data_IF_872680505092
#
_entry.id   IF_872680505092
#
_cell.length_a   1.000
_cell.length_b   1.000
_cell.length_c   1.000
_cell.angle_alpha   90.00
_cell.angle_beta   90.00
_cell.angle_gamma   90.00
#
_symmetry.space_group_name_H-M   'P 1'
#
loop_
_entity.id
_entity.type
_entity.pdbx_description
1 polymer ?
#
# COMPACT_ATOMS: atom_id res chain seq x y z
N UNK A 1 -1.55 -6.58 -16.37
CA UNK A 1 -0.39 -5.81 -17.07
C UNK A 1 -1.18 -5.70 -18.51
N UNK A 2 -1.02 -4.39 -18.70
CA UNK A 2 -1.85 -3.72 -19.90
C UNK A 2 -1.13 -2.83 -20.95
N UNK A 3 -1.59 -2.55 -22.23
CA UNK A 3 -0.44 -1.44 -23.30
C UNK A 3 -0.81 -0.44 -22.76
N UNK A 4 0.13 1.04 -23.41
CA UNK A 4 -0.35 2.17 -22.96
C UNK A 4 -1.20 2.85 -23.64
N UNK A 5 -1.61 1.71 -24.54
CA UNK A 5 -2.68 2.13 -25.78
C UNK A 5 -4.15 1.94 -25.15
N UNK A 6 -4.06 0.97 -24.03
CA UNK A 6 -5.43 0.90 -23.37
C UNK A 6 -6.06 2.26 -22.49
N UNK A 7 -5.17 3.16 -22.34
CA UNK A 7 -5.19 4.43 -21.31
C UNK A 7 -6.91 5.36 -22.03
N UNK A 8 -6.38 5.82 -23.77
CA UNK A 8 -7.80 5.93 -24.25
C UNK A 8 -8.61 4.91 -24.54
N UNK A 9 -8.91 3.80 -24.41
CA UNK A 9 -9.72 2.78 -24.66
C UNK A 9 -10.69 2.70 -23.03
N UNK A 10 -10.06 2.91 -22.16
CA UNK A 10 -10.30 2.99 -20.71
C UNK A 10 -11.25 4.64 -20.69
N UNK A 11 -10.66 5.58 -21.35
CA UNK A 11 -11.42 6.98 -21.27
C UNK A 11 -12.92 6.98 -22.24
N UNK A 12 -12.71 5.98 -23.39
CA UNK A 12 -14.02 5.95 -24.42
C UNK A 12 -14.89 5.12 -23.86
N UNK A 13 -14.71 4.20 -22.82
CA UNK A 13 -15.74 3.56 -21.96
C UNK A 13 -16.30 3.81 -21.04
N UNK A 14 -15.96 5.09 -20.75
CA UNK A 14 -16.30 6.02 -19.74
C UNK A 14 -15.58 6.48 -18.42
N UNK A 15 -14.61 5.17 -18.23
CA UNK A 15 -13.85 5.83 -16.86
C UNK A 15 -13.14 7.24 -16.68
N UNK A 16 -13.32 7.65 -15.60
CA UNK A 16 -13.03 9.07 -15.22
C UNK A 16 -12.26 9.58 -14.10
N UNK A 17 -11.94 8.50 -13.59
CA UNK A 17 -11.12 7.89 -11.86
C UNK A 17 -10.60 6.79 -11.74
N UNK A 18 -9.94 6.31 -11.40
CA UNK A 18 -8.70 5.05 -11.23
C UNK A 18 -8.00 4.89 -9.65
N UNK A 19 -8.25 4.01 -9.05
CA UNK A 19 -7.59 3.74 -8.06
C UNK A 19 -5.83 2.73 -8.08
N UNK A 20 -4.89 3.42 -7.59
CA UNK A 20 -3.55 3.31 -8.18
C UNK A 20 -2.85 2.22 -7.21
N UNK A 21 -3.57 2.54 -5.92
CA UNK A 21 -2.57 1.38 -4.81
C UNK A 21 -3.04 0.14 -4.76
N UNK A 22 -2.16 -0.90 -5.24
CA UNK A 22 -2.29 -2.52 -5.52
C UNK A 22 -1.39 -3.04 -5.36
N UNK A 23 -0.89 -4.51 -4.86
CA UNK A 23 -0.03 -4.89 -4.65
C UNK A 23 0.78 -5.02 -5.67
N UNK A 24 0.19 -4.32 -7.06
CA UNK A 24 0.78 -4.86 -8.70
C UNK A 24 1.64 -3.63 -9.23
N UNK A 25 1.44 -2.61 -8.03
CA UNK A 25 1.73 -0.92 -8.65
C UNK A 25 3.07 -1.21 -9.00
N UNK A 26 4.10 -1.91 -8.34
CA UNK A 26 5.52 -2.04 -9.12
C UNK A 26 5.98 -2.63 -9.34
N UNK A 27 4.87 -4.09 -10.72
CA UNK A 27 5.32 -4.77 -11.25
C UNK A 27 6.48 -4.85 -12.37
N UNK A 28 6.25 -3.43 -13.08
CA UNK A 28 7.34 -2.89 -13.85
C UNK A 28 8.34 -1.95 -13.43
N UNK A 29 8.50 -1.96 -12.08
CA UNK A 29 9.12 -0.72 -11.54
C UNK A 29 8.89 0.43 -11.42
N UNK A 30 9.78 1.15 -11.22
CA UNK A 30 9.08 2.26 -10.72
C UNK A 30 8.86 3.27 -12.10
N UNK A 31 9.51 3.08 -13.16
CA UNK A 31 9.34 3.59 -14.63
C UNK A 31 7.94 2.62 -14.95
N UNK A 32 7.58 1.51 -14.89
CA UNK A 32 5.82 1.48 -15.19
C UNK A 32 5.14 2.11 -14.46
N UNK A 33 5.07 2.16 -12.97
CA UNK A 33 4.39 2.91 -12.47
C UNK A 33 4.16 4.50 -12.85
N UNK A 34 5.32 4.91 -13.37
CA UNK A 34 5.45 6.55 -13.64
C UNK A 34 4.63 6.30 -14.99
N UNK A 35 4.25 5.57 -16.02
CA UNK A 35 4.06 5.30 -17.70
C UNK A 35 2.85 5.22 -16.89
N UNK A 36 2.49 3.97 -16.58
CA UNK A 36 0.88 4.12 -16.37
C UNK A 36 0.32 5.51 -15.43
N UNK A 37 1.09 6.09 -14.72
CA UNK A 37 0.66 7.88 -14.07
C UNK A 37 -0.01 8.72 -15.19
N UNK A 38 1.37 8.52 -16.14
CA UNK A 38 1.40 9.47 -17.67
C UNK A 38 0.04 9.05 -18.33
N UNK A 39 -0.01 7.76 -18.83
CA UNK A 39 -0.78 7.31 -19.79
C UNK A 39 -2.47 7.86 -19.35
N UNK A 40 -3.25 8.00 -17.89
CA UNK A 40 -3.81 8.09 -17.05
C UNK A 40 -3.89 9.66 -17.29
N UNK A 41 -2.78 10.85 -17.24
CA UNK A 41 -3.28 12.06 -16.75
C UNK A 41 -3.21 11.95 -18.21
N UNK A 42 -3.03 11.89 -18.96
CA UNK A 42 -2.78 12.21 -21.00
C UNK A 42 -4.07 11.68 -21.36
N UNK A 43 -5.20 10.72 -20.68
CA UNK A 43 -6.31 10.23 -21.22
C UNK A 43 -7.54 11.49 -20.22
N UNK A 44 -6.84 11.94 -19.04
CA UNK A 44 -7.79 13.06 -18.35
C UNK A 44 -8.82 11.76 -17.53
N UNK A 45 -8.02 11.01 -17.01
CA UNK A 45 -8.33 10.27 -16.24
C UNK A 45 -8.07 10.57 -14.63
N UNK A 46 -8.96 10.38 -13.59
CA UNK A 46 -8.01 11.13 -12.33
C UNK A 46 -7.34 10.08 -11.75
N UNK A 47 -6.41 10.03 -10.88
CA UNK A 47 -5.75 8.95 -10.50
C UNK A 47 -5.33 9.09 -8.96
N UNK A 48 -5.21 7.90 -8.30
CA UNK A 48 -4.90 8.16 -6.73
C UNK A 48 -4.34 6.51 -6.51
N UNK A 49 -3.20 7.07 -5.11
CA UNK A 49 -2.35 5.70 -4.21
C UNK A 49 -1.49 5.20 -4.75
N UNK A 50 -0.79 6.00 -5.70
CA UNK A 50 0.30 6.06 -5.90
C UNK A 50 0.82 7.34 -6.48
N UNK A 51 2.61 7.38 -6.48
CA UNK A 51 3.05 8.77 -6.54
C UNK A 51 4.96 8.94 -6.32
N UNK A 52 5.56 10.00 -6.62
CA UNK A 52 7.17 9.71 -6.36
C UNK A 52 7.61 9.38 -4.97
N UNK A 53 5.98 10.27 -4.08
CA UNK A 53 6.70 10.38 -2.50
C UNK A 53 5.61 10.13 -2.10
N UNK A 54 5.40 9.80 -0.26
CA UNK A 54 4.43 9.21 0.09
C UNK A 54 3.25 10.55 0.71
N UNK A 55 3.58 11.43 0.57
CA UNK A 55 2.71 13.00 0.60
C UNK A 55 2.13 12.78 -1.10
N UNK A 56 2.50 12.42 -2.27
CA UNK A 56 1.49 11.94 -3.25
C UNK A 56 1.26 11.01 -3.12
N UNK A 57 1.33 9.90 -3.03
CA UNK A 57 0.95 8.53 -3.05
C UNK A 57 -0.59 8.81 -2.36
N UNK A 58 -0.44 9.38 -0.74
CA UNK A 58 -1.35 9.64 0.19
C UNK A 58 -2.41 10.78 0.04
N UNK A 59 -1.94 11.42 -1.14
CA UNK A 59 -3.15 12.47 -1.07
C UNK A 59 -4.16 11.81 -2.41
N UNK A 60 -5.36 12.71 -1.77
CA UNK A 60 -6.74 12.58 -2.24
C UNK A 60 -6.50 13.56 -3.90
N UNK A 61 -7.39 12.43 -4.55
CA UNK A 61 -7.46 13.37 -5.94
C UNK A 61 -9.17 13.63 -6.37
N UNK A 62 -9.36 14.45 -6.89
CA UNK A 62 -10.74 14.97 -7.17
C UNK A 62 -11.13 15.00 -8.61
N UNK A 63 -12.49 14.79 -8.78
CA UNK A 63 -12.88 14.63 -9.58
C UNK A 63 -14.33 15.87 -9.73
N UNK A 64 -14.00 16.73 -10.18
CA UNK A 64 -15.55 17.66 -10.74
C UNK A 64 -16.55 17.07 -11.92
N UNK A 65 -17.68 17.13 -11.47
CA UNK A 65 -18.54 17.44 -11.94
C UNK A 65 -20.11 17.65 -11.89
N UNK A 66 -20.62 18.06 -13.07
CA UNK A 66 -21.30 18.60 -12.84
C UNK A 66 -22.50 18.68 -11.85
N UNK A 67 -22.51 17.43 -11.15
CA UNK A 67 -23.87 16.97 -9.87
C UNK A 67 -22.94 17.18 -8.61
N UNK A 68 -21.56 17.77 -8.54
CA UNK A 68 -20.47 18.05 -7.68
C UNK A 68 -19.12 17.16 -7.57
N UNK A 69 -18.18 17.21 -6.55
CA UNK A 69 -16.87 17.06 -6.44
C UNK A 69 -17.05 15.34 -5.58
N UNK A 70 -16.02 14.69 -6.62
CA UNK A 70 -15.90 13.12 -5.53
C UNK A 70 -14.61 13.00 -5.46
N UNK A 71 -14.01 12.44 -4.27
CA UNK A 71 -12.80 12.04 -3.84
C UNK A 71 -12.33 11.04 -4.15
N UNK A 72 -11.29 10.41 -4.24
CA UNK A 72 -10.72 9.42 -4.56
C UNK A 72 -9.49 9.45 -3.70
N UNK A 73 -9.49 8.48 -2.65
CA UNK A 73 -8.16 7.97 -1.80
C UNK A 73 -8.06 6.14 -1.99
N UNK A 74 -7.02 5.79 -1.92
CA UNK A 74 -6.50 4.68 -2.40
C UNK A 74 -5.28 4.02 -1.28
N UNK A 75 -5.76 3.00 -1.34
CA UNK A 75 -4.59 2.15 -0.14
C UNK A 75 -4.47 0.52 -0.84
N UNK A 76 -2.88 -0.11 -0.74
CA UNK A 76 -3.00 -1.21 -0.77
C UNK A 76 -2.64 -1.49 1.37
N UNK A 77 -3.14 -2.92 1.00
CA UNK A 77 -2.71 -4.16 2.41
C UNK A 77 -2.21 -5.07 2.27
N UNK A 78 -1.79 -5.11 1.42
CA UNK A 78 -1.13 -6.33 0.60
C UNK A 78 -0.27 -5.90 -0.37
N UNK A 79 1.24 -5.96 -0.35
CA UNK A 79 2.37 -5.70 -1.22
C UNK A 79 3.38 -5.70 -0.77
N UNK A 80 5.01 -5.48 -1.12
CA UNK A 80 6.01 -6.34 -1.04
C UNK A 80 6.43 -4.85 -0.88
N UNK A 81 7.73 -4.89 0.26
CA UNK A 81 8.22 -4.31 1.41
C UNK A 81 8.65 -2.61 0.63
N UNK A 82 9.65 -3.26 -0.37
CA UNK A 82 9.64 -2.40 -1.49
C UNK A 82 8.50 -1.56 -2.46
N UNK A 83 7.46 -1.45 -2.38
CA UNK A 83 6.52 -0.76 -2.97
C UNK A 83 5.89 0.46 -2.10
N UNK A 84 6.09 0.04 -0.49
CA UNK A 84 5.72 1.49 0.07
C UNK A 84 6.45 2.52 -0.77
N UNK A 85 5.25 4.05 -0.41
CA UNK A 85 5.80 5.38 -0.74
C UNK A 85 6.21 5.70 0.44
N UNK A 86 7.54 6.47 0.89
CA UNK A 86 8.59 6.70 1.34
C UNK A 86 8.32 8.34 0.98
N UNK A 87 8.22 9.67 2.52
CA UNK A 87 8.72 10.55 2.07
C UNK A 87 10.25 10.61 2.50
N UNK A 88 10.69 11.63 2.04
CA UNK A 88 12.52 12.38 2.05
C UNK A 88 12.64 11.99 3.60
N UNK A 89 13.66 11.87 3.76
CA UNK A 89 14.41 11.43 5.31
C UNK A 89 15.67 11.94 4.97
N UNK A 90 16.16 13.47 5.87
CA UNK A 90 17.60 13.86 5.53
C UNK A 90 17.74 14.63 4.52
N UNK A 91 18.90 13.56 4.00
CA UNK A 91 19.56 13.42 2.81
C UNK A 91 19.22 12.69 1.40
N UNK A 92 18.30 11.71 2.01
CA UNK A 92 17.78 10.54 1.08
C UNK A 92 16.26 11.21 0.60
N UNK A 93 16.29 10.97 -0.74
CA UNK A 93 14.75 11.42 -1.49
C UNK A 93 14.09 10.53 -1.10
N UNK A 94 12.59 11.24 -1.00
CA UNK A 94 11.74 10.25 -0.99
C UNK A 94 11.61 9.18 -1.87
N UNK A 95 10.97 7.88 -1.59
CA UNK A 95 11.14 6.57 -2.60
C UNK A 95 9.69 6.55 -3.48
N UNK A 96 9.42 6.69 -4.20
CA UNK A 96 8.31 6.36 -5.28
C UNK A 96 7.51 5.04 -4.71
N UNK A 97 6.22 5.12 -4.77
CA UNK A 97 5.64 3.48 -4.43
C UNK A 97 4.12 4.46 -4.71
N UNK A 98 3.51 3.19 -3.69
CA UNK A 98 2.13 2.95 -3.29
C UNK A 98 1.94 3.79 -1.96
N UNK A 99 0.57 4.05 -1.64
CA UNK A 99 -0.08 4.12 -0.65
C UNK A 99 -0.18 2.88 0.36
N UNK A 100 0.32 2.87 1.59
CA UNK A 100 0.09 1.26 2.42
C UNK A 100 -0.78 1.88 3.31
N UNK A 101 -1.90 0.95 3.92
CA UNK A 101 -2.39 0.92 4.95
C UNK A 101 -1.80 -0.12 5.74
N UNK A 102 -0.73 0.46 6.89
CA UNK A 102 -0.25 -0.11 7.64
C UNK A 102 -1.07 -1.44 8.87
N UNK A 103 -0.88 -2.40 9.07
CA UNK A 103 -1.57 -3.39 9.55
C UNK A 103 -0.96 -3.74 10.68
N UNK A 104 -1.49 -4.15 11.69
CA UNK A 104 -1.00 -5.36 12.43
C UNK A 104 -1.73 -6.58 12.42
N UNK A 105 -1.03 -7.56 12.40
CA UNK A 105 -1.34 -9.02 11.64
C UNK A 105 -1.40 -9.18 13.07
N UNK A 106 -2.60 -10.26 13.23
CA UNK A 106 -2.85 -11.55 14.56
C UNK A 106 -3.66 -12.75 13.64
N UNK A 107 -3.48 -13.85 14.37
CA UNK A 107 -3.33 -14.80 14.38
C UNK A 107 -4.14 -15.12 15.61
N UNK A 108 -5.73 -15.70 15.13
CA UNK A 108 -6.19 -15.67 16.94
C UNK A 108 -6.27 -17.43 17.24
N UNK A 109 -6.22 -17.87 18.12
CA UNK A 109 -5.58 -19.71 18.33
C UNK A 109 -6.77 -19.69 19.17
N UNK A 110 -6.93 -20.81 19.96
CA UNK A 110 -7.69 -21.87 21.19
C UNK A 110 -6.23 -21.29 22.16
N UNK A 111 -7.05 -21.38 23.33
CA UNK A 111 -6.09 -20.76 24.16
C UNK A 111 -4.93 -21.91 24.59
N UNK A 112 -5.11 -23.15 24.23
CA UNK A 112 -4.40 -24.21 24.38
C UNK A 112 -3.11 -24.18 23.05
N UNK A 113 -3.55 -23.80 22.45
CA UNK A 113 -2.12 -23.68 21.07
C UNK A 113 -1.50 -22.28 21.45
N UNK A 114 -2.22 -21.13 21.75
CA UNK A 114 -1.31 -20.06 22.52
C UNK A 114 -0.60 -20.21 23.61
N UNK A 115 -1.10 -20.85 24.51
CA UNK A 115 -0.08 -21.19 26.16
C UNK A 115 1.64 -22.48 24.91
N UNK A 116 0.92 -22.98 24.20
CA UNK A 116 2.03 -23.67 23.68
C UNK A 116 2.85 -23.03 22.62
N UNK A 117 2.82 -21.76 22.32
CA UNK A 117 3.41 -20.79 21.68
C UNK A 117 4.44 -20.20 22.28
N UNK A 118 3.02 -19.71 23.59
CA UNK A 118 4.28 -19.10 24.77
C UNK A 118 5.36 -19.60 25.10
N UNK A 119 4.90 -21.25 25.40
CA UNK A 119 6.43 -21.68 25.96
C UNK A 119 7.02 -21.90 25.30
N UNK A 120 7.16 -22.05 23.63
CA UNK A 120 8.00 -22.14 22.75
C UNK A 120 8.61 -20.42 22.29
N UNK A 121 7.96 -19.79 22.78
CA UNK A 121 8.57 -18.53 22.56
C UNK A 121 10.22 -18.03 23.76
N UNK A 122 9.19 -18.20 24.94
CA UNK A 122 9.63 -17.98 26.07
C UNK A 122 11.18 -18.77 26.27
N UNK A 123 11.36 -20.11 25.26
CA UNK A 123 12.10 -20.95 25.26
C UNK A 123 13.48 -20.74 24.51
N UNK A 124 13.30 -19.23 23.62
CA UNK A 124 13.88 -18.78 22.42
C UNK A 124 14.90 -17.61 23.26
N UNK A 125 16.47 -17.72 22.53
CA UNK A 125 17.03 -17.07 23.04
C UNK A 125 17.09 -15.36 22.72
N UNK A 126 17.23 -14.52 23.36
CA UNK A 126 16.93 -13.17 23.22
C UNK A 126 15.15 -12.80 23.17
N UNK A 127 14.93 -13.10 24.04
CA UNK A 127 13.16 -12.76 23.67
C UNK A 127 13.05 -12.15 25.00
N UNK A 128 13.21 -10.71 24.77
CA UNK A 128 12.88 -9.84 25.88
C UNK A 128 11.22 -10.52 26.66
N UNK A 129 10.67 -10.25 27.27
CA UNK A 129 9.91 -10.69 28.60
C UNK A 129 8.91 -9.94 28.17
N UNK A 130 8.27 -9.77 26.69
CA UNK A 130 7.05 -8.49 26.60
C UNK A 130 6.55 -8.45 27.54
N UNK A 131 5.70 -7.07 28.17
CA UNK A 131 4.88 -6.69 29.15
C UNK A 131 3.90 -7.61 28.77
N UNK A 132 3.62 -8.59 30.14
CA UNK A 132 2.42 -9.61 29.93
C UNK A 132 1.42 -9.49 29.77
N UNK A 133 1.14 -9.36 28.03
CA UNK A 133 -0.10 -9.78 27.85
C UNK A 133 -0.80 -11.45 27.76
N UNK A 134 -1.58 -11.86 28.77
CA UNK A 134 -2.14 -13.34 28.94
C UNK A 134 -2.86 -13.13 27.48
N UNK A 135 -3.34 -12.74 26.55
CA UNK A 135 -4.09 -12.85 25.37
C UNK A 135 -3.13 -12.99 24.17
N UNK A 136 -2.13 -12.81 24.44
CA UNK A 136 -1.23 -12.22 23.17
C UNK A 136 0.19 -13.05 23.46
N UNK A 137 0.83 -13.34 22.09
CA UNK A 137 2.18 -13.80 22.43
C UNK A 137 2.82 -13.25 21.01
N UNK A 138 4.09 -12.96 21.11
CA UNK A 138 4.40 -11.86 19.74
C UNK A 138 5.77 -12.81 18.93
N UNK A 139 5.48 -13.82 18.45
CA UNK A 139 6.64 -14.30 17.72
C UNK A 139 7.78 -13.61 16.91
N UNK A 140 8.83 -13.37 16.78
CA UNK A 140 9.93 -11.87 16.41
C UNK A 140 9.66 -11.73 15.26
N UNK A 141 9.67 -10.84 15.05
CA UNK A 141 9.59 -10.06 14.07
C UNK A 141 9.46 -10.20 12.24
N UNK A 142 8.57 -10.97 11.28
CA UNK A 142 8.47 -11.40 10.38
C UNK A 142 8.03 -9.50 10.01
N UNK A 143 9.15 -9.10 9.59
CA UNK A 143 9.20 -7.27 8.84
C UNK A 143 8.66 -7.25 7.55
#
# INVERSE_FOLDING_TARGET
>A
ISLPQIGPDLKEMGFNVVSRATNHTLDWGVEGMRETGRVLDENGIVHAGAGENLAQAAAARFLETDRGRVALVSFASSFTPMSRACDSAGEAPGRPGLNALRLAKSIVVPTEILETFRRVHDALPDTEPGRADPTRVVLDGVT
#
